data_IF_537215139600
#
_entry.id   IF_537215139600
#
_cell.length_a   1.000
_cell.length_b   1.000
_cell.length_c   1.000
_cell.angle_alpha   90.00
_cell.angle_beta   90.00
_cell.angle_gamma   90.00
#
_symmetry.space_group_name_H-M   'P 1'
#
loop_
_entity.id
_entity.type
_entity.pdbx_description
1 polymer ?
#
# COMPACT_ATOMS: atom_id res chain seq x y z
N UNK A 1 3.94 -17.64 -12.32
CA UNK A 1 4.01 -15.97 -11.57
C UNK A 1 2.46 -15.56 -11.11
N UNK A 2 1.45 -15.42 -12.15
CA UNK A 2 0.21 -15.37 -12.08
C UNK A 2 -0.92 -15.69 -11.25
N UNK A 3 -0.41 -16.90 -10.87
CA UNK A 3 -1.64 -17.75 -9.89
C UNK A 3 -0.79 -17.64 -8.54
N UNK A 4 0.02 -17.42 -8.13
CA UNK A 4 0.04 -16.60 -6.72
C UNK A 4 0.18 -15.34 -6.24
N UNK A 5 0.02 -14.27 -7.15
CA UNK A 5 -0.41 -13.11 -6.53
C UNK A 5 -2.12 -13.18 -6.61
N UNK A 6 -2.78 -13.63 -7.42
CA UNK A 6 -4.30 -14.11 -7.48
C UNK A 6 -4.49 -14.47 -6.54
N UNK A 7 -3.50 -15.76 -5.90
CA UNK A 7 -4.42 -16.42 -4.32
C UNK A 7 -4.13 -15.22 -3.13
N UNK A 8 -2.69 -14.76 -3.14
CA UNK A 8 -2.39 -13.69 -1.81
C UNK A 8 -3.80 -12.70 -1.55
N UNK A 9 -4.10 -11.77 -2.76
CA UNK A 9 -5.04 -10.96 -3.06
C UNK A 9 -6.80 -11.59 -2.85
N UNK A 10 -6.84 -12.94 -2.88
CA UNK A 10 -7.94 -13.40 -2.81
C UNK A 10 -8.20 -14.22 -0.90
N UNK A 11 -6.94 -14.13 -0.18
CA UNK A 11 -6.80 -14.80 0.98
C UNK A 11 -7.04 -13.77 1.74
N UNK A 12 -6.41 -12.56 1.18
CA UNK A 12 -6.24 -10.47 2.09
C UNK A 12 -7.69 -10.26 2.24
N UNK A 13 -8.93 -10.79 1.33
CA UNK A 13 -10.48 -10.15 1.03
C UNK A 13 -10.86 -11.32 2.24
N UNK A 14 -11.00 -12.50 1.90
CA UNK A 14 -11.18 -13.41 2.84
C UNK A 14 -11.45 -13.45 4.31
N UNK A 15 -10.27 -12.72 4.75
CA UNK A 15 -9.86 -12.69 6.12
C UNK A 15 -10.64 -11.32 6.68
N UNK A 16 -10.44 -10.21 6.01
CA UNK A 16 -11.34 -8.97 6.63
C UNK A 16 -12.49 -8.81 6.94
N UNK A 17 -13.49 -10.17 6.30
CA UNK A 17 -14.81 -9.98 6.07
C UNK A 17 -15.14 -10.93 7.89
N UNK A 18 -14.35 -11.66 8.03
CA UNK A 18 -14.79 -12.95 9.39
C UNK A 18 -14.25 -12.07 10.40
N UNK A 19 -13.85 -10.47 11.53
CA UNK A 19 -14.39 -10.34 12.48
C UNK A 19 -15.61 -9.70 12.66
N UNK A 20 -16.62 -10.27 13.94
CA UNK A 20 -17.90 -9.71 14.33
C UNK A 20 -17.37 -8.98 15.15
N UNK A 21 -17.40 -7.65 15.00
CA UNK A 21 -17.99 -6.58 15.70
C UNK A 21 -18.90 -6.75 16.80
N UNK A 22 -18.83 -7.49 18.22
CA UNK A 22 -19.63 -7.56 19.13
C UNK A 22 -19.35 -5.89 19.40
N UNK A 23 -20.62 -5.37 19.86
CA UNK A 23 -21.30 -4.27 20.80
C UNK A 23 -21.75 -3.24 19.74
N UNK A 24 -22.60 -2.97 19.44
CA UNK A 24 -23.69 -1.71 20.28
C UNK A 24 -25.56 -1.70 19.44
N UNK A 25 -26.21 -1.85 20.25
CA UNK A 25 -27.88 -1.64 20.33
C UNK A 25 -27.96 -0.87 19.40
N UNK A 26 -29.37 -1.19 18.49
CA UNK A 26 -30.20 -1.22 18.29
C UNK A 26 -30.75 0.14 17.81
N UNK A 27 -30.78 0.52 16.41
CA UNK A 27 -32.26 1.55 16.13
C UNK A 27 -32.66 0.90 14.87
N UNK A 28 -34.36 0.41 15.25
CA UNK A 28 -35.27 0.59 14.50
C UNK A 28 -35.68 0.40 13.00
N UNK A 29 -36.25 -0.38 12.90
CA UNK A 29 -36.41 -0.37 11.00
C UNK A 29 -37.62 0.76 11.00
N UNK A 30 -37.53 1.42 9.59
CA UNK A 30 -38.26 2.31 8.85
C UNK A 30 -38.25 2.68 7.17
N UNK A 31 -39.37 1.68 6.34
CA UNK A 31 -39.13 1.26 5.22
C UNK A 31 -38.65 2.51 4.26
N UNK A 32 -38.20 2.17 3.15
CA UNK A 32 -38.01 2.84 2.07
C UNK A 32 -36.50 3.43 1.66
N UNK A 33 -36.00 2.50 0.96
CA UNK A 33 -34.75 2.97 -0.62
C UNK A 33 -34.20 1.64 -0.69
N UNK A 34 -34.63 1.19 -1.61
CA UNK A 34 -34.09 0.47 -2.57
C UNK A 34 -31.94 1.15 -2.71
N UNK A 35 -31.34 0.72 -1.74
CA UNK A 35 -29.87 0.90 -2.59
C UNK A 35 -29.73 -0.16 -3.37
N UNK A 36 -29.55 -0.02 -4.60
CA UNK A 36 -28.83 -1.10 -5.94
C UNK A 36 -27.45 -0.56 -4.95
N UNK A 37 -26.86 -1.93 -4.32
CA UNK A 37 -25.55 -2.12 -4.35
C UNK A 37 -25.51 -2.17 -5.66
N UNK A 38 -24.15 -1.20 -6.67
CA UNK A 38 -23.70 -0.95 -7.68
C UNK A 38 -22.62 -1.75 -7.14
N UNK A 39 -21.63 -2.76 -6.79
CA UNK A 39 -20.55 -2.85 -6.69
C UNK A 39 -20.34 -2.83 -7.88
N UNK A 40 -19.46 -1.72 -8.06
CA UNK A 40 -18.95 -0.97 -8.72
C UNK A 40 -17.24 -1.76 -8.92
N UNK A 41 -17.05 -2.14 -9.98
CA UNK A 41 -15.47 -2.79 -10.39
C UNK A 41 -14.60 -1.74 -10.28
N UNK A 42 -13.66 -1.99 -9.39
CA UNK A 42 -12.21 -1.08 -8.98
C UNK A 42 -11.40 -1.56 -10.14
N UNK A 43 -11.17 -1.16 -11.50
CA UNK A 43 -9.58 -1.22 -12.13
C UNK A 43 -9.17 -0.79 -10.80
N UNK A 44 -7.56 -1.01 -11.26
CA UNK A 44 -6.93 -0.49 -9.86
C UNK A 44 -6.81 0.92 -10.21
N UNK A 45 -7.07 1.89 -9.14
CA UNK A 45 -7.16 3.09 -9.19
C UNK A 45 -5.57 3.53 -9.94
N UNK A 46 -5.35 4.44 -10.47
CA UNK A 46 -4.46 4.52 -11.20
C UNK A 46 -3.61 5.94 -10.63
N UNK A 47 -2.12 5.24 -9.52
CA UNK A 47 -1.60 6.19 -8.93
C UNK A 47 -0.25 6.79 -9.93
N UNK A 48 -0.06 8.13 -9.43
CA UNK A 48 0.98 9.08 -9.89
C UNK A 48 2.19 8.67 -8.76
N UNK A 49 2.31 9.08 -8.22
CA UNK A 49 3.53 8.59 -6.90
C UNK A 49 3.16 7.48 -5.84
N UNK A 50 4.17 6.87 -6.02
CA UNK A 50 4.87 5.89 -4.49
C UNK A 50 5.63 6.48 -3.94
N UNK A 51 5.13 6.21 -2.21
CA UNK A 51 5.83 6.60 -1.39
C UNK A 51 6.13 4.94 -0.47
N UNK A 52 7.30 5.07 -0.81
CA UNK A 52 8.26 4.06 -0.12
C UNK A 52 8.76 3.98 1.46
N UNK A 53 8.09 4.18 2.39
CA UNK A 53 8.61 4.27 3.92
C UNK A 53 8.81 3.27 4.55
N UNK A 54 9.76 3.48 5.78
CA UNK A 54 10.10 2.48 6.98
C UNK A 54 8.33 2.97 7.65
N UNK A 55 7.72 1.54 7.88
CA UNK A 55 6.31 1.78 9.13
C UNK A 55 6.60 3.25 10.14
N UNK A 56 7.30 2.84 10.89
CA UNK A 56 7.62 4.31 11.56
C UNK A 56 7.81 5.34 11.24
N UNK A 57 7.88 6.32 10.23
CA UNK A 57 7.47 7.11 9.69
C UNK A 57 6.42 7.05 8.66
N UNK A 58 5.36 6.17 8.38
CA UNK A 58 4.29 6.28 7.71
C UNK A 58 2.82 7.18 8.37
N UNK A 59 2.78 7.18 9.64
CA UNK A 59 1.55 8.39 9.87
C UNK A 59 2.41 9.66 10.17
N UNK A 60 3.59 10.30 10.06
CA UNK A 60 3.95 11.35 10.21
C UNK A 60 4.07 11.74 8.43
N UNK A 61 3.69 10.83 7.45
CA UNK A 61 3.65 11.16 6.01
C UNK A 61 2.43 11.56 5.73
N UNK A 62 1.20 10.86 6.44
CA UNK A 62 0.19 11.01 5.82
C UNK A 62 -0.32 12.76 5.72
N UNK A 63 0.25 13.73 6.17
CA UNK A 63 -0.21 15.15 6.20
C UNK A 63 0.59 15.42 4.16
N UNK A 64 1.70 14.71 4.09
CA UNK A 64 2.04 14.73 2.98
C UNK A 64 1.64 13.98 1.53
N UNK A 65 0.88 12.80 1.93
CA UNK A 65 -0.04 11.97 0.86
C UNK A 65 -1.33 13.01 1.10
N UNK A 66 -1.94 13.49 1.85
CA UNK A 66 -3.12 14.64 1.84
C UNK A 66 -2.77 15.47 1.23
N UNK A 67 -1.98 16.31 1.07
CA UNK A 67 -1.22 17.57 0.53
C UNK A 67 -1.61 17.33 -1.19
N UNK A 68 -0.96 16.11 -1.26
CA UNK A 68 -0.71 15.44 -2.79
C UNK A 68 -1.97 15.37 -3.34
N UNK A 69 -2.75 14.33 -2.77
CA UNK A 69 -3.84 14.30 -3.59
C UNK A 69 -4.61 15.62 -3.48
N UNK A 70 -5.04 16.52 -2.42
CA UNK A 70 -5.67 17.79 -2.84
C UNK A 70 -4.76 18.57 -4.00
N UNK A 71 -3.63 18.34 -4.21
CA UNK A 71 -3.32 18.66 -5.40
C UNK A 71 -3.30 17.81 -6.69
N UNK A 72 -4.10 17.17 -6.58
CA UNK A 72 -4.47 16.00 -7.84
C UNK A 72 -3.30 14.84 -8.44
N UNK A 73 -2.34 14.89 -7.47
CA UNK A 73 -1.63 13.41 -7.84
C UNK A 73 -1.85 12.82 -6.71
N UNK A 74 -2.44 11.29 -7.56
CA UNK A 74 -2.69 10.18 -6.90
C UNK A 74 -1.67 9.35 -6.46
N UNK A 75 -1.82 9.45 -4.81
CA UNK A 75 -0.76 9.37 -3.62
C UNK A 75 -1.13 7.87 -3.33
N UNK A 76 -0.02 6.64 -3.19
CA UNK A 76 0.02 5.50 -2.42
C UNK A 76 1.43 5.62 -1.40
N UNK A 77 1.05 5.65 -0.48
CA UNK A 77 2.54 5.26 0.51
C UNK A 77 2.32 3.13 0.95
N UNK A 78 3.46 2.86 0.78
CA UNK A 78 3.83 0.93 0.96
C UNK A 78 4.86 1.77 2.13
N UNK A 79 4.95 0.57 2.63
CA UNK A 79 5.83 0.39 3.67
C UNK A 79 6.80 -0.72 3.35
N UNK A 80 8.15 -0.49 3.47
CA UNK A 80 9.37 -1.36 3.77
C UNK A 80 8.85 -2.88 3.94
N UNK A 81 8.86 -2.37 5.04
CA UNK A 81 8.10 -4.29 5.75
C UNK A 81 7.12 -4.31 5.08
N UNK A 82 6.00 -3.90 4.59
CA UNK A 82 5.51 -5.06 3.50
C UNK A 82 5.86 -4.92 2.66
N UNK A 83 6.51 -4.74 1.59
CA UNK A 83 7.02 -5.14 0.80
C UNK A 83 8.10 -6.41 0.85
N UNK A 84 8.82 -6.20 1.74
CA UNK A 84 9.70 -7.21 2.11
C UNK A 84 9.13 -8.18 2.35
N UNK A 85 7.82 -8.59 3.02
CA UNK A 85 6.99 -9.69 3.21
C UNK A 85 6.91 -9.97 1.87
N UNK A 86 5.87 -9.40 1.05
CA UNK A 86 4.81 -9.52 0.27
C UNK A 86 6.04 -10.18 -1.63
N UNK A 87 7.07 -9.04 -1.55
CA UNK A 87 7.89 -8.74 -2.88
C UNK A 87 8.71 -10.20 -2.82
N UNK A 88 8.96 -10.84 -4.24
CA UNK A 88 10.11 -11.63 -4.51
C UNK A 88 11.14 -11.11 -4.96
N UNK A 89 12.45 -11.96 -4.52
CA UNK A 89 13.47 -11.06 -4.42
C UNK A 89 14.69 -11.63 -3.78
N UNK A 90 16.14 -11.41 -4.34
CA UNK A 90 17.42 -12.58 -3.26
C UNK A 90 17.50 -11.49 -2.01
N UNK A 91 17.38 -10.29 -2.10
CA UNK A 91 17.89 -9.53 -1.34
C UNK A 91 16.49 -8.29 -1.18
N UNK A 92 16.93 -7.08 -0.10
CA UNK A 92 16.20 -6.12 0.26
C UNK A 92 15.85 -4.76 -0.89
N UNK A 93 16.87 -5.19 -1.50
CA UNK A 93 17.20 -3.99 -2.65
C UNK A 93 16.43 -4.18 -3.78
N UNK A 94 16.69 -5.67 -4.01
CA UNK A 94 15.94 -6.25 -5.04
C UNK A 94 14.18 -6.22 -5.09
N UNK A 95 14.05 -6.71 -3.78
CA UNK A 95 12.60 -6.41 -3.36
C UNK A 95 11.59 -5.57 -4.08
N UNK A 96 12.60 -4.23 -3.31
CA UNK A 96 12.04 -2.78 -3.78
C UNK A 96 11.95 -2.36 -5.34
N UNK A 97 13.42 -2.97 -5.52
CA UNK A 97 13.38 -2.97 -7.28
C UNK A 97 11.88 -3.71 -7.92
N UNK A 98 12.22 -4.48 -8.03
CA UNK A 98 10.30 -5.50 -8.16
C UNK A 98 9.35 -4.95 -7.83
N UNK A 99 9.16 -4.87 -6.56
CA UNK A 99 8.02 -3.73 -6.44
C UNK A 99 7.58 -2.41 -6.70
N UNK A 100 8.58 -1.57 -6.94
CA UNK A 100 8.83 -0.46 -8.05
C UNK A 100 8.60 -0.95 -9.60
N UNK A 101 8.62 -1.58 -10.00
CA UNK A 101 8.54 -2.23 -11.17
C UNK A 101 7.38 -2.76 -11.28
N UNK A 102 6.55 -3.61 -10.75
CA UNK A 102 5.19 -4.33 -10.77
C UNK A 102 4.36 -2.78 -10.82
N UNK A 103 4.67 -2.20 -9.64
CA UNK A 103 3.69 -0.38 -9.35
C UNK A 103 3.67 0.04 -10.62
N UNK A 104 5.08 0.32 -11.47
CA UNK A 104 5.06 1.01 -12.72
C UNK A 104 4.16 0.34 -13.68
N UNK A 105 4.16 -0.79 -13.64
CA UNK A 105 3.52 -1.80 -14.61
C UNK A 105 1.86 -1.83 -14.50
N UNK A 106 1.57 -2.12 -13.64
CA UNK A 106 0.09 -2.49 -13.12
C UNK A 106 -0.42 -1.16 -12.05
N UNK A 107 -0.08 0.05 -11.84
CA UNK A 107 -0.39 0.79 -11.31
C UNK A 107 -0.46 2.35 -12.01
N UNK A 108 0.14 2.21 -12.93
CA UNK A 108 0.80 3.78 -13.94
C UNK A 108 1.96 4.48 -13.27
N UNK A 109 2.59 4.23 -11.92
CA UNK A 109 3.48 5.13 -11.26
C UNK A 109 4.13 5.77 -12.19
N UNK A 110 4.01 7.09 -11.81
CA UNK A 110 5.14 7.94 -12.57
C UNK A 110 6.30 8.49 -11.60
N UNK A 111 6.27 8.50 -10.32
CA UNK A 111 7.40 9.11 -9.47
C UNK A 111 6.97 8.40 -8.36
N UNK A 112 8.79 8.02 -7.82
CA UNK A 112 8.65 7.26 -6.81
C UNK A 112 9.38 8.35 -5.61
N UNK A 113 8.91 8.65 -4.58
CA UNK A 113 10.05 9.01 -3.24
C UNK A 113 9.85 8.06 -1.99
N UNK A 114 11.27 7.48 -2.12
CA UNK A 114 12.33 6.53 -1.16
C UNK A 114 11.98 7.86 0.23
N UNK A 115 11.16 7.27 1.33
CA UNK A 115 11.67 8.36 2.40
C UNK A 115 12.37 6.94 3.64
N UNK A 116 13.47 7.85 4.18
CA UNK A 116 14.82 7.09 4.93
C UNK A 116 15.43 6.54 4.10
N UNK A 117 16.76 6.93 4.54
CA UNK A 117 18.13 6.77 4.45
C UNK A 117 18.93 6.15 5.14
N UNK A 118 20.23 6.27 5.53
CA UNK A 118 21.25 5.55 6.84
C UNK A 118 20.44 6.00 8.47
N UNK A 119 20.59 4.94 9.05
CA UNK A 119 20.38 4.66 10.45
C UNK A 119 21.54 5.42 11.26
N UNK A 120 21.29 6.45 11.53
CA UNK A 120 21.85 7.78 12.11
C UNK A 120 22.97 8.01 11.04
N UNK A 121 24.54 8.58 11.87
CA UNK A 121 25.77 8.96 11.28
C UNK A 121 26.82 7.99 11.24
N UNK A 122 26.39 6.79 11.78
CA UNK A 122 27.67 5.29 12.12
C UNK A 122 27.71 3.73 11.93
N UNK A 123 26.02 3.76 12.08
CA UNK A 123 25.43 2.30 11.74
C UNK A 123 25.49 2.34 10.02
N UNK A 124 26.37 1.67 9.49
CA UNK A 124 25.98 0.87 8.57
C UNK A 124 25.07 -0.03 8.06
N UNK A 125 23.51 0.73 8.18
CA UNK A 125 22.07 0.15 8.36
C UNK A 125 21.49 1.10 8.42
N UNK A 126 20.43 0.65 7.03
CA UNK A 126 19.78 1.25 6.21
C UNK A 126 18.31 1.43 6.55
N UNK A 127 17.34 2.61 6.49
CA UNK A 127 15.91 2.38 6.55
C UNK A 127 15.70 1.99 4.92
N UNK A 128 15.48 2.34 3.54
CA UNK A 128 15.83 2.14 2.76
C UNK A 128 17.30 1.18 1.94
N UNK A 129 17.21 0.48 1.97
CA UNK A 129 18.24 0.01 1.32
C UNK A 129 19.03 0.58 -0.31
N UNK A 130 20.46 0.69 0.14
CA UNK A 130 21.01 1.20 -1.16
C UNK A 130 21.88 -0.37 -1.75
N UNK A 131 22.08 -0.03 -3.27
CA UNK A 131 22.98 -1.12 -3.41
C UNK A 131 24.02 -0.60 -4.02
N UNK A 132 25.85 -1.17 -3.10
CA UNK A 132 26.69 -0.98 -4.04
C UNK A 132 26.89 -1.76 -5.13
N UNK A 133 27.67 -0.87 -6.25
CA UNK A 133 28.16 -1.81 -7.29
C UNK A 133 29.55 -2.39 -7.47
#
# INVERSE_FOLDING_TARGET
MRKNVLMAIMVFSILMIASPIAGITGYSNRAGDAITEEKQSSFPDTYDLLIITPEKFSDALQPLVEHKESHGIKTILETTESIYQSSNGRDKAEKIKYFIKDAVEEWGIKYVLLVGGMKGQRMNSWYVPVRYS
#
